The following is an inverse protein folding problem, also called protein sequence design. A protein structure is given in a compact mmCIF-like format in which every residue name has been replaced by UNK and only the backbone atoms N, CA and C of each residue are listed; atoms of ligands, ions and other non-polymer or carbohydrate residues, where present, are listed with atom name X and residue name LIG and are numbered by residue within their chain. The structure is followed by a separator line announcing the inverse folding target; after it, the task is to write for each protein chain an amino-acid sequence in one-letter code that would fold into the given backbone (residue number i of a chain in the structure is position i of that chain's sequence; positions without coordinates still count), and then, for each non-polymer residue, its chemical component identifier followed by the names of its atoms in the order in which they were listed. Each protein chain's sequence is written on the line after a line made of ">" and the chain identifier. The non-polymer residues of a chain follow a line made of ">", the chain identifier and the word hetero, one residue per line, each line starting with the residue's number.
data_IF_804258472556
#
_entry.id   IF_804258472556
#
_cell.length_a   1.000
_cell.length_b   1.000
_cell.length_c   1.000
_cell.angle_alpha   90.00
_cell.angle_beta   90.00
_cell.angle_gamma   90.00
#
_symmetry.space_group_name_H-M   'P 1'
#
loop_
_entity.id
_entity.type
_entity.pdbx_description
1 polymer ?
#
# COMPACT_ATOMS: atom_id res chain seq x y z
N UNK A 1 9.98 -6.71 0.78
CA UNK A 1 8.97 -5.79 1.06
C UNK A 1 9.62 -4.55 2.37
N UNK A 2 9.69 -3.55 1.48
CA UNK A 2 9.81 -2.15 2.43
C UNK A 2 8.38 -1.63 2.69
N UNK A 3 8.38 -0.78 3.89
CA UNK A 3 6.81 -0.60 4.73
C UNK A 3 7.31 1.28 4.92
N UNK A 4 7.08 2.18 4.15
CA UNK A 4 7.24 3.40 4.40
C UNK A 4 5.61 3.74 4.89
N UNK A 5 5.63 4.25 6.17
CA UNK A 5 4.41 5.54 6.77
C UNK A 5 4.97 6.67 6.54
N UNK A 6 3.77 7.48 5.54
CA UNK A 6 3.07 8.35 5.32
C UNK A 6 2.21 9.11 6.10
N UNK A 7 2.34 10.58 6.59
CA UNK A 7 1.78 11.19 7.70
C UNK A 7 0.89 12.02 6.79
N UNK A 8 0.03 12.59 7.06
CA UNK A 8 -0.96 13.39 6.46
C UNK A 8 -1.69 13.99 7.22
N UNK A 9 -1.51 15.29 7.46
CA UNK A 9 -2.76 16.27 8.64
C UNK A 9 -4.32 16.27 8.48
N UNK A 10 -4.33 16.23 9.46
CA UNK A 10 -5.53 15.97 9.88
C UNK A 10 -6.82 17.16 9.69
N UNK A 11 -8.02 17.01 9.81
CA UNK A 11 -8.95 18.35 9.38
C UNK A 11 -9.02 18.95 10.92
N UNK A 12 -8.88 18.43 11.87
CA UNK A 12 -8.87 18.71 13.14
C UNK A 12 -7.72 18.79 14.05
N UNK A 13 -7.33 19.98 14.77
CA UNK A 13 -6.08 20.40 15.16
C UNK A 13 -5.47 19.12 16.22
N UNK A 14 -4.56 18.68 15.39
CA UNK A 14 -3.81 17.50 16.69
C UNK A 14 -4.26 16.13 15.88
N UNK A 15 -4.62 16.04 15.21
CA UNK A 15 -4.99 14.84 14.15
C UNK A 15 -4.17 14.84 13.58
N UNK A 16 -3.36 13.49 13.24
CA UNK A 16 -2.47 12.98 11.96
C UNK A 16 -3.08 11.52 11.44
N UNK A 17 -3.13 11.51 10.46
CA UNK A 17 -3.47 10.39 9.61
C UNK A 17 -2.26 9.49 9.24
N UNK A 18 -2.24 8.12 9.30
CA UNK A 18 -0.46 7.83 9.11
C UNK A 18 -1.47 6.68 7.89
N UNK A 19 -0.80 6.55 7.02
CA UNK A 19 -0.98 5.49 5.60
C UNK A 19 0.70 4.46 5.71
N UNK A 20 0.06 3.54 5.28
CA UNK A 20 1.36 2.68 5.24
C UNK A 20 1.46 2.13 3.74
N UNK A 21 2.53 2.76 2.68
CA UNK A 21 3.05 2.35 1.49
C UNK A 21 3.59 1.29 1.22
N UNK A 22 3.60 -0.01 0.96
CA UNK A 22 4.27 -0.97 0.80
C UNK A 22 4.94 -1.24 -0.45
N UNK A 23 5.98 -1.34 -0.50
CA UNK A 23 7.25 -1.31 -1.71
C UNK A 23 7.48 -2.57 -1.71
N UNK A 24 7.44 -3.05 -2.93
CA UNK A 24 7.72 -4.73 -3.36
C UNK A 24 8.87 -4.31 -4.60
N UNK A 25 9.74 -5.35 -5.27
CA UNK A 25 10.23 -5.92 -5.99
C UNK A 25 11.61 -4.50 -6.27
N UNK A 26 12.63 -4.77 -7.25
CA UNK A 26 13.69 -3.97 -7.55
C UNK A 26 13.66 -2.74 -6.98
N UNK A 27 14.65 -2.05 -7.20
CA UNK A 27 14.78 -0.50 -7.15
C UNK A 27 15.23 -0.21 -8.93
N UNK A 28 14.62 1.10 -9.49
CA UNK A 28 15.05 1.76 -10.44
C UNK A 28 14.48 1.18 -12.15
N UNK A 29 13.29 0.17 -12.15
CA UNK A 29 12.30 -0.20 -12.36
C UNK A 29 11.31 0.70 -13.08
N UNK A 30 10.35 0.35 -13.83
CA UNK A 30 9.15 0.64 -14.16
C UNK A 30 8.24 0.55 -13.14
N UNK A 31 7.73 1.34 -12.52
CA UNK A 31 6.70 1.55 -10.93
C UNK A 31 5.10 1.49 -11.90
N UNK A 32 4.40 1.07 -10.58
CA UNK A 32 2.51 0.67 -10.95
C UNK A 32 2.53 1.29 -9.49
N UNK A 33 1.95 2.13 -9.17
CA UNK A 33 1.29 2.48 -7.56
C UNK A 33 0.23 2.10 -7.75
N UNK A 34 -0.54 1.39 -6.83
CA UNK A 34 -1.79 1.13 -6.32
C UNK A 34 -2.36 1.60 -5.30
N UNK A 35 -3.58 2.18 -5.28
CA UNK A 35 -4.14 3.22 -3.85
C UNK A 35 -5.72 2.28 -4.02
N UNK A 36 -6.42 1.89 -2.63
CA UNK A 36 -7.55 1.58 -2.59
C UNK A 36 -8.32 2.42 -1.37
N UNK A 37 -9.63 2.05 -0.78
CA UNK A 37 -10.07 3.06 -0.01
C UNK A 37 -9.94 4.47 0.18
N UNK A 38 -10.32 4.73 -0.87
CA UNK A 38 -10.32 6.60 -1.44
C UNK A 38 -11.42 7.16 -0.52
N UNK A 39 -12.57 6.62 -1.15
CA UNK A 39 -13.85 6.13 0.00
C UNK A 39 -14.07 5.58 1.43
N UNK A 40 -14.56 5.54 2.08
CA UNK A 40 -13.96 4.44 3.36
C UNK A 40 -15.35 3.04 2.89
N UNK A 41 -16.59 3.43 2.11
CA UNK A 41 -17.29 2.72 1.84
C UNK A 41 -17.44 1.91 0.41
N UNK A 42 -16.06 1.97 -0.16
CA UNK A 42 -15.19 1.49 -1.36
C UNK A 42 -14.65 0.06 -1.23
N UNK A 43 -15.37 -0.94 -0.66
CA UNK A 43 -14.69 -2.00 -0.48
C UNK A 43 -13.89 -2.96 -1.09
N UNK A 44 -14.53 -3.05 -2.29
CA UNK A 44 -13.83 -4.11 -3.79
C UNK A 44 -12.33 -3.58 -4.14
N UNK A 45 -12.29 -2.24 -3.73
CA UNK A 45 -10.70 -2.44 -4.40
C UNK A 45 -9.75 -2.27 -2.99
N UNK A 46 -10.41 -2.74 -1.73
CA UNK A 46 -10.16 -2.40 -0.43
C UNK A 46 -9.69 -4.05 -0.06
N UNK A 47 -10.83 -4.54 -1.02
CA UNK A 47 -10.40 -6.55 -0.56
C UNK A 47 -9.38 -6.93 -1.56
N UNK A 48 -9.42 -6.43 -2.96
CA UNK A 48 -8.14 -6.51 -3.80
C UNK A 48 -7.19 -6.13 -3.60
N UNK A 49 -6.84 -5.39 -2.71
CA UNK A 49 -5.44 -4.67 -2.52
C UNK A 49 -4.83 -5.35 -1.31
N UNK A 50 -5.68 -6.14 -0.25
CA UNK A 50 -5.90 -6.97 0.88
C UNK A 50 -5.03 -8.44 0.31
N UNK A 51 -5.35 -9.13 -0.74
CA UNK A 51 -5.02 -10.37 -1.72
C UNK A 51 -3.89 -10.29 -2.33
N UNK A 52 -3.83 -9.05 -3.08
CA UNK A 52 -2.79 -8.62 -3.85
C UNK A 52 -1.20 -8.15 -2.64
N UNK A 53 -1.63 -7.47 -2.43
CA UNK A 53 -0.55 -7.98 -0.83
C UNK A 53 0.25 -9.09 -0.60
N UNK A 54 -0.65 -9.95 -0.16
CA UNK A 54 -0.28 -11.75 -0.03
C UNK A 54 0.32 -11.98 -0.95
N UNK A 55 -0.56 -11.73 -2.37
CA UNK A 55 0.53 -12.60 -3.47
C UNK A 55 1.49 -11.78 -3.97
N UNK A 56 1.73 -10.87 -3.89
CA UNK A 56 2.87 -9.94 -3.79
C UNK A 56 4.14 -10.02 -2.81
N UNK A 57 3.73 -10.56 -1.64
CA UNK A 57 4.45 -10.90 -0.63
C UNK A 57 5.23 -12.77 -0.68
N UNK A 58 4.30 -13.21 -1.24
CA UNK A 58 4.65 -14.38 -1.73
C UNK A 58 5.84 -14.33 -3.01
N UNK A 59 5.26 -14.03 -3.98
CA UNK A 59 5.95 -13.64 -5.33
C UNK A 59 7.36 -13.09 -4.97
N UNK A 60 7.67 -12.33 -4.01
CA UNK A 60 9.32 -10.90 -3.26
C UNK A 60 9.88 -12.64 -2.58
N UNK A 61 9.44 -13.39 -1.79
CA UNK A 61 9.98 -14.66 -0.88
C UNK A 61 10.58 -15.65 -1.76
N UNK A 62 10.06 -15.93 -2.95
CA UNK A 62 10.16 -16.79 -4.37
C UNK A 62 11.27 -16.09 -5.02
N UNK A 63 11.82 -14.50 -4.74
CA UNK A 63 12.45 -14.17 -5.72
C UNK A 63 11.68 -13.91 -7.18
N UNK A 64 10.82 -14.09 -7.42
CA UNK A 64 10.07 -13.69 -8.56
C UNK A 64 9.21 -12.11 -9.05
N UNK A 65 9.72 -10.99 -7.99
CA UNK A 65 9.57 -9.95 -8.67
C UNK A 65 10.25 -8.70 -9.07
#
# INVERSE_FOLDING_TARGET
>A
MQIETLSLAGTTPGTIYQLRALHFGPLGGKKVYIQASLHGDELPGSLVSYYLHQELLALEQENRL
#
